data_IF_914235808793
#
_entry.id   IF_914235808793
#
_cell.length_a   1.000
_cell.length_b   1.000
_cell.length_c   1.000
_cell.angle_alpha   90.00
_cell.angle_beta   90.00
_cell.angle_gamma   90.00
#
_symmetry.space_group_name_H-M   'P 1'
#
loop_
_entity.id
_entity.type
_entity.pdbx_description
1 polymer ?
#
# COMPACT_ATOMS: atom_id res chain seq x y z
N UNK A 1 -11.38 -16.34 -22.57
CA UNK A 1 -11.53 -15.00 -22.05
C UNK A 1 -9.94 -14.44 -21.36
N UNK A 2 -8.88 -14.59 -22.14
CA UNK A 2 -7.67 -14.37 -21.63
C UNK A 2 -7.89 -12.73 -20.62
N UNK A 3 -6.75 -13.41 -19.15
CA UNK A 3 -6.86 -11.61 -18.47
C UNK A 3 -5.88 -11.82 -18.28
N UNK A 4 -5.09 -10.22 -17.97
CA UNK A 4 -4.11 -9.74 -17.33
C UNK A 4 -4.31 -8.50 -16.62
N UNK A 5 -3.04 -8.53 -15.61
CA UNK A 5 -3.37 -7.41 -14.73
C UNK A 5 -2.00 -6.76 -14.94
N UNK A 6 -1.76 -5.33 -14.57
CA UNK A 6 -0.75 -4.90 -14.43
C UNK A 6 -0.67 -4.24 -13.72
N UNK A 7 -0.51 -4.26 -12.45
CA UNK A 7 -0.12 -3.00 -11.19
C UNK A 7 1.27 -2.21 -11.42
N UNK A 8 1.00 -1.43 -11.16
CA UNK A 8 2.26 -0.19 -11.73
C UNK A 8 1.97 1.12 -10.22
N UNK A 9 2.62 1.76 -10.24
CA UNK A 9 2.88 2.52 -8.91
C UNK A 9 1.91 3.71 -9.69
N UNK A 10 1.17 4.82 -8.97
CA UNK A 10 0.26 5.93 -9.54
C UNK A 10 0.95 6.64 -10.35
N UNK A 11 0.40 7.67 -11.08
CA UNK A 11 1.28 8.57 -11.93
C UNK A 11 1.96 8.63 -13.42
N UNK A 12 2.68 7.51 -13.20
CA UNK A 12 3.83 6.70 -13.68
C UNK A 12 3.38 6.69 -15.05
N UNK A 13 2.17 6.11 -15.84
CA UNK A 13 1.85 6.29 -16.59
C UNK A 13 1.22 7.03 -17.55
N UNK A 14 1.31 7.67 -18.70
CA UNK A 14 0.19 8.20 -19.47
C UNK A 14 -0.47 7.55 -20.10
N UNK A 15 -1.90 8.24 -20.45
CA UNK A 15 -3.26 7.30 -20.95
C UNK A 15 -2.50 6.72 -22.39
N UNK A 16 -1.49 7.33 -22.97
CA UNK A 16 -0.99 6.83 -24.34
C UNK A 16 -0.57 5.70 -23.81
N UNK A 17 0.52 5.35 -22.68
CA UNK A 17 0.82 4.22 -22.06
C UNK A 17 0.16 3.05 -22.03
N UNK A 18 -0.84 3.45 -21.16
CA UNK A 18 -2.16 2.48 -20.44
C UNK A 18 -2.79 1.96 -22.29
N UNK A 19 -2.60 2.81 -22.57
CA UNK A 19 -3.40 1.93 -24.51
C UNK A 19 -2.26 0.99 -25.10
N UNK A 20 -0.98 1.03 -25.21
CA UNK A 20 -0.34 0.30 -25.69
C UNK A 20 0.01 -0.44 -24.39
N UNK A 21 -0.21 -0.41 -23.60
CA UNK A 21 -0.39 -2.07 -22.92
C UNK A 21 -1.51 -3.13 -23.12
N UNK A 22 -3.12 -2.19 -23.44
CA UNK A 22 -4.28 -3.15 -23.77
C UNK A 22 -3.79 -3.41 -24.86
N UNK A 23 -3.09 -2.55 -26.10
CA UNK A 23 -2.75 -2.58 -27.70
C UNK A 23 -1.79 -4.34 -27.29
N UNK A 24 -0.95 -4.08 -26.98
CA UNK A 24 0.36 -5.29 -27.08
C UNK A 24 -0.10 -6.56 -26.20
N UNK A 25 -0.46 -6.19 -25.16
CA UNK A 25 -1.06 -7.60 -24.44
C UNK A 25 -2.52 -8.21 -25.29
N UNK A 26 -3.31 -7.84 -26.05
CA UNK A 26 -4.05 -8.40 -26.82
C UNK A 26 -3.63 -8.61 -27.61
N UNK A 27 -2.18 -7.81 -28.41
CA UNK A 27 -1.75 -8.78 -29.12
C UNK A 27 -1.15 -10.22 -29.24
N UNK A 28 -0.60 -10.21 -27.94
CA UNK A 28 0.09 -11.46 -27.06
C UNK A 28 -0.34 -12.44 -26.99
N UNK A 29 -1.79 -11.91 -26.72
CA UNK A 29 -3.20 -13.15 -26.64
C UNK A 29 -3.45 -13.64 -27.75
N UNK A 30 -3.70 -13.16 -28.84
CA UNK A 30 -3.84 -13.63 -30.60
C UNK A 30 -2.85 -14.51 -30.68
N UNK A 31 -1.23 -13.87 -30.71
CA UNK A 31 -0.42 -14.85 -31.11
C UNK A 31 -0.25 -16.12 -30.25
N UNK A 32 -0.61 -16.57 -28.96
CA UNK A 32 -0.72 -17.30 -28.54
C UNK A 32 -1.87 -18.25 -28.69
N UNK A 33 -2.88 -17.92 -28.72
CA UNK A 33 -4.15 -18.14 -28.10
C UNK A 33 -4.99 -18.09 -29.68
N UNK A 34 -4.61 -17.53 -30.96
CA UNK A 34 -5.31 -17.40 -31.85
C UNK A 34 -6.04 -15.81 -31.94
N UNK A 35 -6.89 -15.71 -32.94
CA UNK A 35 -7.01 -14.52 -33.12
C UNK A 35 -8.63 -14.32 -32.46
N UNK A 36 -9.37 -15.57 -32.28
CA UNK A 36 -10.38 -15.07 -31.75
C UNK A 36 -10.16 -15.07 -30.18
N UNK A 37 -9.23 -14.77 -29.31
CA UNK A 37 -8.58 -14.61 -28.34
C UNK A 37 -8.67 -12.75 -28.09
N UNK A 38 -8.79 -12.07 -29.18
CA UNK A 38 -8.89 -10.19 -28.80
C UNK A 38 -10.18 -9.97 -28.64
N UNK A 39 -11.33 -10.74 -29.15
CA UNK A 39 -12.29 -10.11 -28.65
C UNK A 39 -12.90 -10.20 -27.20
N UNK A 40 -12.43 -11.26 -26.50
CA UNK A 40 -12.65 -11.25 -25.15
C UNK A 40 -11.54 -11.18 -24.38
N UNK A 41 -10.14 -10.36 -25.10
CA UNK A 41 -9.13 -10.49 -24.16
C UNK A 41 -9.19 -9.65 -23.08
N UNK A 42 -9.19 -8.98 -21.78
CA UNK A 42 -9.60 -7.92 -20.56
C UNK A 42 -8.66 -8.18 -20.13
N UNK A 43 -7.85 -6.25 -20.04
CA UNK A 43 -6.87 -6.04 -19.92
C UNK A 43 -7.25 -4.90 -18.38
N UNK A 44 -6.66 -5.13 -17.04
CA UNK A 44 -6.96 -4.64 -15.82
C UNK A 44 -5.40 -3.84 -15.89
N UNK A 45 -5.64 -2.38 -15.47
CA UNK A 45 -4.34 -1.73 -15.21
C UNK A 45 -4.99 -1.26 -13.69
N UNK A 46 -3.94 -1.36 -13.02
CA UNK A 46 -4.13 -0.98 -11.75
C UNK A 46 -3.33 0.04 -11.50
N UNK A 47 -3.58 1.14 -10.68
CA UNK A 47 -2.59 2.03 -10.22
C UNK A 47 -2.47 2.28 -8.73
N UNK A 48 -1.68 1.72 -8.32
CA UNK A 48 -1.55 1.43 -6.94
C UNK A 48 -0.80 2.85 -6.05
N UNK A 49 -1.24 3.50 -5.63
CA UNK A 49 -1.09 4.73 -4.87
C UNK A 49 0.88 4.54 -4.27
N UNK A 50 1.19 5.52 -3.79
CA UNK A 50 2.55 5.78 -3.12
C UNK A 50 2.31 4.98 -1.97
N UNK A 51 3.40 4.36 -1.55
CA UNK A 51 3.35 3.48 0.16
C UNK A 51 2.71 2.49 -0.58
N UNK A 52 1.97 2.13 -1.21
CA UNK A 52 1.56 1.01 -1.41
C UNK A 52 2.55 -0.43 -2.14
N UNK A 53 3.35 -0.24 -2.66
CA UNK A 53 4.55 -0.78 -2.87
C UNK A 53 5.72 -1.37 -1.58
N UNK A 54 6.47 -2.32 -1.74
CA UNK A 54 7.24 -3.09 -0.70
C UNK A 54 8.46 -3.56 -1.01
N UNK A 55 9.80 -3.66 -1.20
CA UNK A 55 10.47 -4.48 -1.55
C UNK A 55 11.47 -4.53 -0.38
N UNK A 56 11.77 -6.06 0.24
CA UNK A 56 12.71 -6.17 0.99
C UNK A 56 12.50 -5.57 2.37
N UNK A 57 11.24 -5.71 3.02
CA UNK A 57 11.06 -4.79 4.17
C UNK A 57 10.89 -3.49 4.10
N UNK A 58 11.04 -2.33 2.50
CA UNK A 58 10.85 -1.49 2.64
C UNK A 58 9.77 -0.95 2.03
N UNK A 59 9.23 0.22 2.24
CA UNK A 59 7.80 0.87 2.00
C UNK A 59 8.76 1.46 0.34
N UNK A 60 8.19 1.64 -0.71
CA UNK A 60 8.42 2.46 -1.78
C UNK A 60 7.89 3.50 -1.72
N UNK A 61 8.81 4.58 -1.90
CA UNK A 61 8.10 6.01 -2.59
C UNK A 61 8.06 5.93 -3.97
N UNK A 62 7.20 6.85 -4.67
CA UNK A 62 6.87 7.21 -6.03
C UNK A 62 8.38 7.63 -6.78
N UNK A 63 9.19 8.78 -5.52
CA UNK A 63 10.49 9.53 -5.79
C UNK A 63 11.50 7.80 -5.94
N UNK A 64 11.13 6.71 -5.00
CA UNK A 64 12.26 5.99 -5.19
C UNK A 64 12.44 5.02 -6.34
N UNK A 65 11.41 5.34 -6.60
CA UNK A 65 10.88 3.89 -7.96
C UNK A 65 11.35 4.84 -9.41
N UNK A 66 11.14 6.31 -9.14
CA UNK A 66 11.85 7.28 -10.54
C UNK A 66 13.74 7.47 -10.39
N UNK A 67 14.08 7.03 -8.81
CA UNK A 67 15.23 7.22 -8.78
C UNK A 67 15.97 8.46 -8.39
N UNK A 68 14.47 9.58 -8.36
CA UNK A 68 14.77 11.03 -7.69
C UNK A 68 14.69 10.48 -6.30
N UNK A 69 14.10 9.75 -5.35
CA UNK A 69 14.38 9.77 -4.05
C UNK A 69 15.39 8.97 -2.97
N UNK A 70 16.31 9.07 -2.44
CA UNK A 70 17.23 8.40 -1.52
C UNK A 70 16.33 7.91 -0.90
N UNK A 71 16.82 6.11 -0.15
CA UNK A 71 16.37 5.48 0.10
C UNK A 71 15.78 5.66 1.70
N UNK A 72 14.62 5.27 2.34
CA UNK A 72 14.04 5.87 3.46
C UNK A 72 15.03 5.56 4.37
N UNK A 73 15.63 7.05 4.80
CA UNK A 73 16.58 6.79 6.11
C UNK A 73 15.52 5.77 7.32
N UNK A 74 15.90 5.15 8.09
CA UNK A 74 14.99 4.16 8.99
C UNK A 74 14.81 5.13 9.68
N UNK A 75 13.64 5.12 9.62
CA UNK A 75 12.28 6.39 10.87
C UNK A 75 12.12 5.07 11.78
N UNK A 76 13.08 5.04 12.67
CA UNK A 76 12.90 3.93 13.55
C UNK A 76 11.50 4.00 13.96
N UNK A 77 10.77 3.17 14.65
CA UNK A 77 9.47 3.42 15.33
C UNK A 77 9.29 4.50 16.45
N UNK A 78 8.72 5.63 15.93
CA UNK A 78 8.34 6.82 17.10
C UNK A 78 7.95 6.15 18.13
N UNK A 79 9.35 6.05 19.14
CA UNK A 79 9.22 5.74 20.56
C UNK A 79 8.31 7.07 21.00
N UNK A 80 7.19 6.66 21.48
CA UNK A 80 6.28 8.41 22.23
C UNK A 80 7.00 7.93 23.71
N UNK A 81 8.25 8.06 23.80
CA UNK A 81 7.96 8.05 25.38
C UNK A 81 7.87 9.74 25.74
N UNK A 82 6.41 9.91 25.58
CA UNK A 82 6.27 11.22 26.41
C UNK A 82 5.87 10.97 27.41
N UNK A 83 6.85 11.20 28.54
CA UNK A 83 6.24 11.50 29.79
C UNK A 83 4.94 11.61 29.99
N UNK A 84 3.71 11.61 30.76
CA UNK A 84 2.68 12.22 31.29
C UNK A 84 3.53 12.95 32.34
N UNK A 85 3.77 14.08 31.84
CA UNK A 85 4.10 15.31 33.02
C UNK A 85 2.30 15.56 33.69
N UNK A 86 1.38 15.00 34.55
CA UNK A 86 -0.02 15.65 34.94
C UNK A 86 0.03 14.87 36.06
N UNK A 87 0.04 16.01 37.55
CA UNK A 87 -0.60 15.06 38.59
C UNK A 87 -1.54 15.40 38.65
N UNK A 88 -2.27 13.90 39.08
CA UNK A 88 -3.72 13.67 39.23
C UNK A 88 -3.95 14.27 40.69
N UNK A 89 -4.62 15.10 40.83
CA UNK A 89 -5.01 16.09 41.46
C UNK A 89 -6.82 15.41 41.89
N UNK A 90 -6.59 14.34 42.58
CA UNK A 90 -7.93 13.58 42.86
C UNK A 90 -7.75 13.09 44.04
N UNK A 91 -8.32 13.45 45.34
CA UNK A 91 -8.40 13.02 46.68
C UNK A 91 -9.32 11.47 46.48
N UNK A 92 -8.74 10.48 46.42
CA UNK A 92 -10.24 9.36 46.74
C UNK A 92 -10.67 9.19 48.00
N UNK A 93 -11.71 10.23 48.43
CA UNK A 93 -12.56 9.54 49.50
C UNK A 93 -13.78 8.47 49.34
N UNK A 94 -12.50 7.40 49.82
CA UNK A 94 -13.35 6.09 49.78
C UNK A 94 -13.17 5.01 51.43
N UNK A 95 -13.74 5.58 52.07
CA UNK A 95 -14.01 4.71 53.37
C UNK A 95 -13.91 2.91 53.29
N UNK A 96 -12.77 1.98 53.85
CA UNK A 96 -12.91 1.29 53.66
C UNK A 96 -13.94 0.34 54.92
N UNK A 97 -15.22 0.18 54.65
CA UNK A 97 -16.13 -0.51 55.31
C UNK A 97 -15.47 -2.08 55.06
N UNK A 98 -14.99 -2.96 56.45
CA UNK A 98 -14.73 -4.13 56.77
C UNK A 98 -16.03 -4.34 56.61
N UNK A 99 -16.19 -6.21 56.28
CA UNK A 99 -17.04 -7.18 56.47
C UNK A 99 -16.36 -8.04 56.95
N UNK A 100 -16.37 -9.27 58.11
CA UNK A 100 -15.71 -10.27 58.48
C UNK A 100 -15.95 -11.42 57.61
N UNK A 101 -15.43 -12.76 57.75
CA UNK A 101 -15.25 -13.80 57.58
C UNK A 101 -16.30 -14.97 57.98
N UNK A 102 -17.34 -15.73 57.08
CA UNK A 102 -17.59 -16.90 57.47
C UNK A 102 -18.01 -17.80 55.99
#
# INVERSE_FOLDING_TARGET
MPFANFKVPADTLTPAQKQLIVDRTTDLYAEVYGERARQNTMVLVEEVADGGWGIGGHVLTTAMINGTGSAPADDAPATATGTPTGTPTGTPTGTPTDAPAA
#
